data_IF_690166641916
#
_entry.id   IF_690166641916
#
_cell.length_a   1.000
_cell.length_b   1.000
_cell.length_c   1.000
_cell.angle_alpha   90.00
_cell.angle_beta   90.00
_cell.angle_gamma   90.00
#
_symmetry.space_group_name_H-M   'P 1'
#
loop_
_entity.id
_entity.type
_entity.pdbx_description
1 polymer ?
#
# COMPACT_ATOMS: atom_id res chain seq x y z
N UNK A 1 -2.55 -17.75 -30.25
CA UNK A 1 -2.87 -19.22 -29.53
C UNK A 1 -2.68 -18.85 -27.68
N UNK A 2 -3.64 -18.83 -26.99
CA UNK A 2 -4.07 -18.23 -25.71
C UNK A 2 -2.62 -18.91 -24.09
N UNK A 3 -1.87 -17.75 -23.81
CA UNK A 3 -0.50 -17.64 -22.88
C UNK A 3 -0.66 -18.48 -21.92
N UNK A 4 -0.67 -19.50 -21.37
CA UNK A 4 -0.59 -20.12 -20.16
C UNK A 4 0.58 -19.05 -19.01
N UNK A 5 -0.03 -19.09 -17.90
CA UNK A 5 0.00 -18.87 -16.38
C UNK A 5 1.87 -18.72 -16.19
N UNK A 6 2.59 -20.11 -17.05
CA UNK A 6 3.78 -20.46 -16.32
C UNK A 6 4.78 -20.01 -17.52
N UNK A 7 4.38 -18.83 -18.55
CA UNK A 7 5.70 -18.19 -19.47
C UNK A 7 5.93 -16.47 -18.50
N UNK A 8 5.17 -15.90 -17.90
CA UNK A 8 5.35 -15.15 -17.24
C UNK A 8 6.05 -15.30 -15.79
N UNK A 9 6.27 -16.02 -15.31
CA UNK A 9 6.73 -16.83 -13.76
C UNK A 9 8.13 -16.65 -14.68
N UNK A 10 8.86 -17.08 -15.34
CA UNK A 10 10.19 -17.64 -15.96
C UNK A 10 10.52 -15.74 -16.11
N UNK A 11 10.37 -15.18 -16.44
CA UNK A 11 10.10 -13.37 -16.91
C UNK A 11 10.35 -12.46 -15.01
N UNK A 12 9.86 -13.57 -14.28
CA UNK A 12 9.77 -11.89 -13.29
C UNK A 12 11.29 -12.35 -12.25
N UNK A 13 11.86 -11.75 -11.53
CA UNK A 13 12.68 -12.22 -10.29
C UNK A 13 12.39 -13.32 -9.54
N UNK A 14 13.67 -13.84 -8.85
CA UNK A 14 13.35 -14.92 -7.93
C UNK A 14 12.97 -14.71 -7.02
N UNK A 15 11.82 -15.12 -6.02
CA UNK A 15 11.06 -14.54 -5.18
C UNK A 15 8.95 -14.64 -5.11
N UNK A 16 9.55 -14.48 -6.50
CA UNK A 16 7.80 -13.73 -6.47
C UNK A 16 6.96 -14.90 -6.21
N UNK A 17 6.11 -15.46 -6.02
CA UNK A 17 5.00 -16.61 -5.69
C UNK A 17 3.52 -16.43 -6.05
N UNK A 18 2.60 -17.46 -6.29
CA UNK A 18 1.72 -17.27 -7.07
C UNK A 18 0.42 -17.21 -5.64
N UNK A 19 0.40 -15.84 -5.70
CA UNK A 19 -0.80 -15.49 -5.28
C UNK A 19 -2.35 -16.33 -5.13
N UNK A 20 -2.71 -16.93 -4.31
CA UNK A 20 -4.34 -17.16 -4.02
C UNK A 20 -5.56 -16.22 -4.37
N UNK A 21 -5.29 -14.82 -3.65
CA UNK A 21 -6.31 -13.79 -3.66
C UNK A 21 -6.89 -13.38 -4.86
N UNK A 22 -6.16 -13.47 -5.90
CA UNK A 22 -6.54 -12.86 -7.59
C UNK A 22 -5.97 -14.13 -8.52
N UNK A 23 -7.18 -15.11 -9.02
CA UNK A 23 -6.57 -15.89 -10.20
C UNK A 23 -5.28 -15.30 -11.11
N UNK A 24 -4.01 -15.36 -11.06
CA UNK A 24 -3.27 -14.66 -12.25
C UNK A 24 -2.55 -13.84 -11.93
N UNK A 25 -2.35 -14.16 -10.10
CA UNK A 25 -1.05 -12.63 -10.01
C UNK A 25 -0.28 -13.38 -9.76
N UNK A 26 1.28 -12.75 -9.14
CA UNK A 26 2.45 -13.32 -8.67
C UNK A 26 2.80 -12.02 -7.82
N UNK A 27 3.24 -12.20 -6.35
CA UNK A 27 3.16 -11.13 -5.52
C UNK A 27 4.81 -11.89 -4.61
N UNK A 28 5.10 -10.81 -4.42
CA UNK A 28 6.44 -10.74 -3.00
C UNK A 28 6.11 -9.98 -1.73
N UNK A 29 6.50 -10.55 -0.75
CA UNK A 29 5.90 -9.84 1.01
C UNK A 29 7.48 -10.01 1.24
N UNK A 30 7.96 -8.43 1.71
CA UNK A 30 8.83 -8.29 2.27
C UNK A 30 8.56 -6.92 3.07
N UNK A 31 8.91 -6.93 4.33
CA UNK A 31 8.99 -5.91 5.58
C UNK A 31 7.47 -5.25 5.65
N UNK A 32 6.28 -6.20 5.55
CA UNK A 32 4.61 -6.06 5.18
C UNK A 32 4.65 -5.56 4.74
N UNK A 33 5.88 -4.66 3.10
CA UNK A 33 4.87 -4.09 2.14
C UNK A 33 4.80 -5.71 1.22
N UNK A 34 3.75 -5.99 0.67
CA UNK A 34 3.14 -6.76 -0.55
C UNK A 34 3.06 -6.08 -1.74
N UNK A 35 4.08 -7.02 -3.05
CA UNK A 35 3.73 -6.27 -4.18
C UNK A 35 2.85 -7.10 -5.03
N UNK A 36 2.27 -7.27 -5.76
CA UNK A 36 1.68 -7.90 -6.83
C UNK A 36 1.82 -7.69 -8.08
N UNK A 37 2.30 -8.08 -8.84
CA UNK A 37 1.80 -7.87 -10.43
C UNK A 37 1.14 -9.17 -10.99
N UNK A 38 0.31 -8.68 -12.36
CA UNK A 38 -0.67 -9.25 -12.89
C UNK A 38 -0.88 -8.58 -14.13
N UNK A 39 -0.97 -9.39 -15.04
CA UNK A 39 -1.32 -9.13 -16.19
C UNK A 39 -3.12 -9.16 -16.76
N UNK A 40 -3.68 -8.14 -17.28
CA UNK A 40 -5.39 -7.90 -17.20
C UNK A 40 -5.36 -7.95 -18.71
N UNK A 41 -6.28 -8.81 -19.41
CA UNK A 41 -6.90 -8.53 -20.68
C UNK A 41 -7.54 -7.42 -20.99
N UNK A 42 -7.50 -6.67 -21.45
CA UNK A 42 -7.84 -5.41 -22.19
C UNK A 42 -8.96 -5.45 -23.16
N UNK A 43 -10.28 -5.08 -23.01
CA UNK A 43 -11.24 -5.39 -23.76
C UNK A 43 -11.69 -4.18 -24.78
N UNK A 44 -10.50 -3.38 -24.44
CA UNK A 44 -10.73 -1.33 -24.60
C UNK A 44 -10.60 -1.08 -26.38
N UNK A 45 -10.83 -2.11 -26.92
CA UNK A 45 -11.27 -1.58 -28.40
C UNK A 45 -12.69 -1.68 -28.89
N UNK A 46 -13.49 -1.74 -28.10
CA UNK A 46 -14.73 -1.89 -29.04
C UNK A 46 -15.17 -0.12 -30.12
N UNK A 47 -14.55 -0.04 -31.10
CA UNK A 47 -14.14 1.22 -32.20
C UNK A 47 -13.16 1.03 -32.85
N UNK A 48 -13.99 -0.08 -33.84
CA UNK A 48 -13.94 -0.62 -35.25
C UNK A 48 -15.12 -1.90 -35.77
N UNK A 49 -15.90 -1.78 -36.33
CA UNK A 49 -16.35 -2.96 -37.48
C UNK A 49 -16.17 -3.95 -37.44
N UNK A 50 -16.93 -5.09 -36.51
CA UNK A 50 -17.21 -6.91 -36.69
C UNK A 50 -16.80 -7.42 -37.07
N UNK A 51 -14.95 -7.44 -36.16
CA UNK A 51 -14.24 -8.25 -36.44
C UNK A 51 -13.48 -8.98 -34.67
N UNK A 52 -13.55 -9.94 -34.37
CA UNK A 52 -13.43 -10.47 -33.77
C UNK A 52 -12.19 -9.62 -32.74
N UNK A 53 -12.65 -9.22 -31.40
CA UNK A 53 -11.76 -8.13 -30.27
C UNK A 53 -10.41 -8.62 -30.68
N UNK A 54 -9.56 -7.92 -30.88
CA UNK A 54 -8.15 -9.23 -30.35
C UNK A 54 -7.60 -8.44 -29.17
N UNK A 55 -8.22 -9.66 -28.18
CA UNK A 55 -7.46 -9.20 -26.70
C UNK A 55 -6.24 -8.81 -26.60
N UNK A 56 -5.85 -7.64 -26.11
CA UNK A 56 -4.57 -6.80 -25.48
C UNK A 56 -3.92 -7.28 -24.24
N UNK A 57 -2.91 -7.30 -23.91
CA UNK A 57 -2.38 -7.71 -22.56
C UNK A 57 -1.89 -6.46 -21.79
N UNK A 58 -2.39 -5.81 -20.39
CA UNK A 58 -2.09 -4.85 -19.59
C UNK A 58 -1.43 -5.22 -18.71
N UNK A 59 0.09 -4.62 -18.21
CA UNK A 59 0.31 -5.20 -17.06
C UNK A 59 0.22 -4.03 -15.74
N UNK A 60 -0.28 -4.55 -14.54
CA UNK A 60 -0.79 -3.80 -13.65
C UNK A 60 0.09 -4.64 -12.08
N UNK A 61 0.76 -3.70 -11.65
CA UNK A 61 1.08 -3.68 -10.40
C UNK A 61 0.56 -2.74 -9.23
N UNK A 62 0.50 -3.86 -7.99
CA UNK A 62 -0.03 -3.31 -7.13
C UNK A 62 0.53 -3.29 -6.16
N UNK A 63 0.93 -2.20 -5.13
CA UNK A 63 1.16 -2.37 -3.81
C UNK A 63 0.04 -1.90 -2.73
N UNK A 64 0.53 -2.72 -1.44
CA UNK A 64 -0.16 -3.23 -0.30
C UNK A 64 0.22 -3.05 1.04
N UNK A 65 0.12 -3.04 1.76
CA UNK A 65 0.77 -3.05 3.27
C UNK A 65 -0.06 -3.55 4.71
N UNK A 66 0.47 -4.50 5.04
CA UNK A 66 0.27 -5.17 5.83
C UNK A 66 0.38 -4.86 7.26
N UNK A 67 -0.46 -3.67 8.02
CA UNK A 67 -0.56 -2.96 9.00
C UNK A 67 -0.94 -3.64 10.34
N UNK A 68 0.14 -4.15 11.00
CA UNK A 68 0.23 -4.96 12.02
C UNK A 68 -0.71 -4.79 12.95
N UNK A 69 -0.92 -3.23 13.24
CA UNK A 69 -1.42 -2.91 14.35
C UNK A 69 -3.52 -2.57 14.23
N UNK A 70 -3.98 -2.74 12.95
CA UNK A 70 -5.02 -3.16 12.45
C UNK A 70 -5.72 -4.47 12.65
N UNK A 71 -6.97 -3.90 12.71
CA UNK A 71 -7.95 -5.44 12.95
C UNK A 71 -7.86 -6.01 11.33
N UNK A 72 -7.20 -5.50 10.29
CA UNK A 72 -7.34 -5.81 9.18
C UNK A 72 -6.21 -6.89 9.24
N UNK A 73 -5.13 -6.64 9.84
CA UNK A 73 -3.73 -7.85 9.69
C UNK A 73 -4.40 -9.56 10.74
N UNK A 74 -5.42 -8.80 11.32
CA UNK A 74 -5.92 -10.13 12.13
C UNK A 74 -6.65 -11.28 10.63
N UNK A 75 -7.20 -10.48 9.94
CA UNK A 75 -8.03 -11.13 8.89
C UNK A 75 -7.24 -11.27 7.55
N UNK A 76 -5.75 -11.20 7.55
CA UNK A 76 -5.02 -11.20 6.28
C UNK A 76 -5.68 -10.30 5.31
N UNK A 77 -6.07 -8.95 5.73
CA UNK A 77 -6.52 -8.20 4.51
C UNK A 77 -5.26 -6.71 4.70
N UNK A 78 -4.30 -6.92 3.82
CA UNK A 78 -3.59 -6.20 3.63
C UNK A 78 -4.48 -4.83 2.83
N UNK A 79 -3.93 -3.26 3.47
CA UNK A 79 -4.01 -1.83 3.01
C UNK A 79 -3.31 -1.49 1.47
N UNK A 80 -4.65 -1.27 0.67
CA UNK A 80 -3.88 -1.28 -0.62
C UNK A 80 -3.31 0.65 -1.05
N UNK A 81 -2.09 0.78 -1.60
CA UNK A 81 -1.58 2.07 -1.25
C UNK A 81 -1.59 2.05 -2.78
N UNK A 82 -0.72 1.73 -4.12
CA UNK A 82 -0.91 1.90 -5.31
C UNK A 82 -1.46 1.16 -5.63
N UNK A 83 -1.68 1.05 -7.75
CA UNK A 83 -2.07 1.06 -8.39
C UNK A 83 -1.22 1.62 -9.46
N UNK A 84 -0.67 0.82 -10.37
CA UNK A 84 0.87 1.34 -11.40
C UNK A 84 0.53 0.29 -12.86
N UNK A 85 0.90 1.00 -13.90
CA UNK A 85 1.08 0.55 -15.34
C UNK A 85 1.98 1.06 -16.16
N UNK A 86 2.35 0.63 -16.92
CA UNK A 86 3.09 1.54 -18.21
C UNK A 86 2.45 2.28 -18.47
N UNK A 87 3.26 3.66 -18.87
CA UNK A 87 2.70 3.97 -19.95
C UNK A 87 3.00 4.32 -21.40
N UNK A 88 1.70 4.17 -22.56
CA UNK A 88 1.75 4.12 -24.14
C UNK A 88 2.87 5.24 -24.13
N UNK A 89 3.08 6.16 -23.88
CA UNK A 89 3.72 7.56 -24.35
C UNK A 89 5.04 7.53 -23.99
N UNK A 90 5.47 6.92 -22.62
CA UNK A 90 7.08 7.50 -22.07
C UNK A 90 7.47 6.16 -21.77
N UNK A 91 6.93 4.95 -21.63
CA UNK A 91 7.51 3.27 -21.15
C UNK A 91 7.95 3.88 -20.03
N UNK A 92 7.47 4.67 -18.82
CA UNK A 92 7.79 4.64 -18.25
C UNK A 92 6.60 4.13 -16.70
N UNK A 93 6.49 3.64 -15.79
CA UNK A 93 5.46 3.57 -14.87
C UNK A 93 4.43 4.85 -14.58
N UNK A 94 3.28 4.28 -14.72
CA UNK A 94 2.07 5.57 -14.10
C UNK A 94 1.04 5.00 -13.07
N UNK A 95 0.73 5.67 -12.31
CA UNK A 95 -0.74 5.12 -11.80
C UNK A 95 -1.69 4.85 -12.84
N UNK A 96 -2.69 3.94 -12.45
CA UNK A 96 -3.73 3.37 -13.10
C UNK A 96 -4.44 4.42 -12.56
N UNK A 97 -5.24 5.49 -13.73
CA UNK A 97 -6.65 6.49 -13.76
C UNK A 97 -7.10 5.85 -15.08
N UNK A 98 -6.86 6.05 -15.93
CA UNK A 98 -7.27 5.65 -17.49
C UNK A 98 -6.46 4.62 -18.38
N UNK A 99 -7.53 3.61 -18.95
CA UNK A 99 -6.57 2.77 -19.33
C UNK A 99 -6.11 2.86 -20.86
N UNK A 100 -6.97 4.07 -21.80
CA UNK A 100 -6.13 4.60 -22.87
C UNK A 100 -4.88 5.10 -22.59
N UNK A 101 -4.09 5.50 -21.42
CA UNK A 101 -2.98 5.89 -21.38
C UNK A 101 -1.82 4.76 -20.99
N UNK A 102 -2.58 3.90 -20.65
CA UNK A 102 -1.43 2.83 -20.09
C UNK A 102 -1.28 1.77 -21.20
N UNK A 103 -0.12 1.02 -21.79
CA UNK A 103 0.76 0.53 -22.37
C UNK A 103 -0.43 -0.98 -23.02
N UNK A 104 -0.16 -0.95 -23.88
CA UNK A 104 -1.32 -2.36 -24.73
C UNK A 104 -0.05 -3.48 -25.12
N UNK A 105 0.20 -4.22 -25.14
CA UNK A 105 0.35 -5.37 -25.39
C UNK A 105 -0.56 -6.11 -26.88
N UNK A 106 0.17 -6.77 -28.06
CA UNK A 106 -0.57 -8.10 -28.50
C UNK A 106 -0.28 -9.43 -27.70
N UNK A 107 -1.23 -10.06 -28.04
CA UNK A 107 -0.79 -11.94 -26.95
C UNK A 107 0.44 -12.47 -27.73
N UNK A 108 0.72 -12.06 -29.01
CA UNK A 108 2.54 -12.73 -29.51
C UNK A 108 3.30 -11.83 -29.00
N UNK A 109 3.11 -10.49 -29.02
CA UNK A 109 4.48 -9.79 -28.63
C UNK A 109 5.16 -9.92 -26.97
N UNK A 110 5.32 -11.26 -26.64
CA UNK A 110 6.25 -11.64 -25.53
C UNK A 110 7.69 -10.76 -25.59
N UNK A 111 8.10 -10.64 -26.47
CA UNK A 111 9.40 -9.82 -26.33
C UNK A 111 9.43 -8.61 -26.34
N UNK A 112 8.71 -8.11 -26.57
CA UNK A 112 7.85 -6.17 -26.03
C UNK A 112 7.91 -6.13 -24.58
N UNK A 113 6.85 -7.27 -24.34
CA UNK A 113 6.39 -7.85 -22.42
C UNK A 113 7.77 -8.03 -21.71
N UNK A 114 8.10 -8.72 -22.14
CA UNK A 114 9.94 -9.46 -21.19
C UNK A 114 10.67 -8.26 -21.19
N UNK A 115 10.85 -7.65 -22.16
CA UNK A 115 11.82 -6.48 -22.23
C UNK A 115 11.12 -4.29 -21.26
N UNK A 116 10.26 -4.75 -21.50
CA UNK A 116 9.30 -3.59 -20.45
C UNK A 116 9.59 -4.38 -19.19
N UNK A 117 9.20 -5.43 -18.76
CA UNK A 117 9.14 -6.02 -17.55
C UNK A 117 10.80 -5.69 -17.30
N UNK A 118 11.63 -5.91 -17.84
CA UNK A 118 13.47 -5.89 -17.46
C UNK A 118 13.54 -4.30 -16.88
N UNK A 119 13.43 -3.44 -18.34
CA UNK A 119 13.62 -2.33 -18.11
C UNK A 119 12.96 -1.53 -17.60
N UNK A 120 11.54 -1.35 -17.54
CA UNK A 120 10.98 -0.40 -16.92
C UNK A 120 9.91 -0.85 -15.04
N UNK A 121 9.95 -2.36 -15.55
CA UNK A 121 8.65 -2.86 -14.08
C UNK A 121 9.60 -2.88 -13.04
N UNK A 122 10.85 -4.47 -12.89
CA UNK A 122 11.60 -4.50 -12.14
C UNK A 122 12.50 -3.61 -11.69
N UNK A 123 13.07 -2.74 -12.29
CA UNK A 123 13.46 -1.64 -11.42
C UNK A 123 12.76 -0.68 -10.51
N UNK A 124 11.42 -0.12 -11.30
CA UNK A 124 10.71 0.20 -10.47
C UNK A 124 10.34 -0.05 -8.71
N UNK A 125 9.92 -1.73 -9.33
CA UNK A 125 9.71 -2.50 -7.80
C UNK A 125 10.49 -2.48 -7.05
N UNK A 126 12.01 -2.45 -7.13
CA UNK A 126 13.23 -2.56 -6.34
C UNK A 126 13.46 -1.65 -6.08
N UNK A 127 12.81 -0.21 -6.52
CA UNK A 127 12.61 0.95 -5.98
C UNK A 127 12.07 1.37 -5.24
N UNK A 128 10.62 1.11 -5.23
CA UNK A 128 9.26 1.32 -4.40
C UNK A 128 9.30 0.29 -3.61
N UNK A 129 9.80 -1.02 -3.12
CA UNK A 129 9.97 -2.34 -2.77
C UNK A 129 11.37 -1.76 -1.30
N UNK A 130 12.06 -0.60 -1.72
CA UNK A 130 12.82 -0.05 -0.08
C UNK A 130 11.80 0.71 0.88
N UNK A 131 12.06 0.01 2.03
CA UNK A 131 11.05 0.33 3.16
C UNK A 131 11.02 1.48 3.58
N UNK A 132 12.56 2.56 3.25
CA UNK A 132 12.47 3.81 3.62
C UNK A 132 12.17 4.75 2.82
N UNK A 133 11.95 4.07 0.80
CA UNK A 133 11.18 5.11 0.13
C UNK A 133 9.48 4.96 0.56
N UNK A 134 9.49 3.38 0.45
CA UNK A 134 7.65 3.53 1.03
C UNK A 134 7.19 4.44 2.46
N UNK A 135 8.40 4.30 3.14
CA UNK A 135 7.57 5.42 4.06
C UNK A 135 7.51 7.03 3.65
N UNK A 136 9.25 7.00 3.36
CA UNK A 136 8.75 8.90 2.50
C UNK A 136 7.60 8.67 1.76
N UNK A 137 6.84 8.08 0.67
CA UNK A 137 5.87 8.03 0.14
C UNK A 137 5.14 8.10 0.94
N UNK A 138 4.68 7.16 1.74
CA UNK A 138 3.08 7.22 2.84
C UNK A 138 3.28 8.41 3.38
N UNK A 139 4.50 9.00 4.20
CA UNK A 139 4.46 10.14 5.00
C UNK A 139 4.31 11.87 4.03
N UNK A 140 4.37 10.97 3.05
CA UNK A 140 4.63 12.86 1.96
C UNK A 140 2.84 12.52 1.49
N UNK A 141 2.65 11.46 1.17
CA UNK A 141 0.84 11.41 0.80
C UNK A 141 -0.15 11.71 2.30
N UNK A 142 -0.02 11.91 3.11
CA UNK A 142 -0.29 11.52 4.39
C UNK A 142 -0.13 13.09 4.80
N UNK A 143 0.71 13.99 4.21
CA UNK A 143 0.34 15.59 4.29
C UNK A 143 0.12 16.45 3.22
N UNK A 144 -0.42 15.64 2.13
CA UNK A 144 -0.80 16.42 0.70
C UNK A 144 -2.03 16.52 0.99
N UNK A 145 -2.74 17.59 0.67
CA UNK A 145 -4.42 17.72 0.10
C UNK A 145 -4.47 16.86 -1.24
N UNK A 146 -6.08 16.33 -0.92
CA UNK A 146 -6.16 15.95 -2.39
C UNK A 146 -6.11 16.45 -3.23
N UNK A 147 -6.51 17.62 -3.73
CA UNK A 147 -6.25 18.42 -5.16
C UNK A 147 -4.51 18.33 -5.59
N UNK A 148 -3.50 17.99 -4.35
CA UNK A 148 -2.18 18.46 -4.53
C UNK A 148 -1.32 16.91 -4.65
N UNK A 149 -2.10 16.08 -4.16
CA UNK A 149 -1.41 14.59 -3.96
C UNK A 149 -0.56 14.06 -4.74
N UNK A 150 -1.59 14.10 -6.62
CA UNK A 150 -0.68 13.63 -8.04
C UNK A 150 0.31 14.51 -7.80
N UNK A 151 -0.33 16.21 -8.13
CA UNK A 151 1.35 16.58 -8.80
C UNK A 151 2.63 17.07 -7.76
N UNK A 152 2.43 16.98 -6.01
CA UNK A 152 3.67 16.41 -5.24
C UNK A 152 4.08 15.14 -5.31
N UNK A 153 3.32 14.22 -5.45
CA UNK A 153 4.25 13.17 -5.50
C UNK A 153 4.67 12.71 -6.86
N UNK A 154 4.22 13.20 -7.57
CA UNK A 154 4.91 13.94 -9.28
C UNK A 154 6.01 14.51 -8.86
N UNK A 155 6.04 15.94 -8.33
CA UNK A 155 7.36 16.31 -8.37
C UNK A 155 8.71 15.87 -7.51
N UNK A 156 8.00 14.64 -6.33
CA UNK A 156 9.06 14.54 -5.89
C UNK A 156 9.59 12.92 -5.83
N UNK A 157 9.00 12.23 -7.00
CA UNK A 157 8.92 10.65 -7.33
C UNK A 157 8.95 10.61 -8.87
N UNK A 158 8.92 12.05 -9.72
CA UNK A 158 8.72 12.01 -11.22
C UNK A 158 9.84 11.34 -11.96
N UNK A 159 11.12 10.89 -11.67
CA UNK A 159 11.51 9.87 -12.25
C UNK A 159 11.15 8.72 -12.72
N UNK A 160 10.09 8.73 -11.91
CA UNK A 160 9.61 7.17 -11.66
C UNK A 160 8.13 7.20 -12.19
N UNK A 161 7.60 8.22 -11.61
CA UNK A 161 5.69 7.92 -11.72
C UNK A 161 5.41 9.12 -12.83
N UNK A 162 4.61 9.31 -13.75
CA UNK A 162 3.69 10.45 -14.20
C UNK A 162 2.33 10.37 -14.28
N UNK A 163 1.41 11.54 -14.18
CA UNK A 163 0.00 11.78 -13.68
C UNK A 163 -0.65 10.19 -12.73
N UNK A 164 -1.73 11.13 -11.93
CA UNK A 164 -2.54 10.05 -10.90
C UNK A 164 -3.45 10.81 -10.64
N UNK A 165 -4.60 10.03 -10.46
CA UNK A 165 -5.59 10.04 -9.39
C UNK A 165 -6.19 8.99 -8.37
N UNK A 166 -5.43 9.49 -7.31
CA UNK A 166 -5.37 8.07 -6.38
C UNK A 166 -6.78 8.30 -5.56
N UNK A 167 -7.40 7.49 -5.99
CA UNK A 167 -8.47 7.20 -5.30
C UNK A 167 -8.20 6.57 -4.19
N UNK A 168 -7.89 7.13 -3.09
CA UNK A 168 -7.98 6.62 -2.36
C UNK A 168 -9.03 6.67 -1.45
N UNK A 169 -10.16 5.85 -0.76
CA UNK A 169 -10.75 6.15 -0.04
C UNK A 169 -10.87 7.13 1.11
N UNK A 170 -11.58 7.83 1.28
CA UNK A 170 -11.26 9.25 1.83
C UNK A 170 -10.97 8.99 3.59
N UNK A 171 -11.37 7.90 3.72
CA UNK A 171 -11.37 7.26 5.21
C UNK A 171 -9.70 5.96 5.46
N UNK A 172 -9.05 6.18 4.59
CA UNK A 172 -7.74 5.65 4.88
C UNK A 172 -6.38 6.10 5.52
N UNK A 173 -6.56 7.22 5.31
CA UNK A 173 -5.31 8.09 5.12
C UNK A 173 -4.99 7.96 7.30
N UNK A 174 -5.91 7.38 8.04
CA UNK A 174 -5.44 7.69 9.05
C UNK A 174 -4.80 6.03 9.62
N UNK A 175 -4.96 5.36 8.72
CA UNK A 175 -4.26 3.94 8.85
C UNK A 175 -2.43 4.06 8.23
N UNK A 176 -2.35 5.33 7.54
CA UNK A 176 -0.74 5.29 7.05
C UNK A 176 0.21 5.25 8.43
N UNK A 177 -0.08 6.19 9.29
CA UNK A 177 0.68 5.66 10.37
C UNK A 177 0.57 4.09 11.11
N UNK A 178 -0.42 3.86 10.87
CA UNK A 178 -0.19 2.24 11.54
C UNK A 178 0.89 1.40 10.62
N UNK A 179 0.43 1.23 9.13
CA UNK A 179 1.10 1.10 8.00
C UNK A 179 3.02 1.34 8.12
N UNK A 180 2.89 2.65 8.22
CA UNK A 180 4.50 2.81 8.80
C UNK A 180 5.12 3.11 10.09
N UNK A 181 4.32 2.51 10.73
CA UNK A 181 4.83 1.72 12.14
C UNK A 181 4.94 0.33 11.78
N UNK A 182 4.35 -0.20 11.53
CA UNK A 182 4.42 -1.42 10.61
C UNK A 182 5.60 -1.78 9.95
N UNK A 183 6.20 -0.93 8.73
CA UNK A 183 7.33 -1.56 8.07
C UNK A 183 8.78 -0.91 8.65
N UNK A 184 8.78 0.06 9.44
CA UNK A 184 9.88 0.41 10.65
C UNK A 184 10.48 -0.76 11.35
N UNK A 185 8.98 -1.22 11.62
CA UNK A 185 9.05 -2.19 13.02
C UNK A 185 10.08 -3.52 11.85
N UNK A 186 9.18 -4.08 11.40
CA UNK A 186 9.80 -4.81 9.86
C UNK A 186 11.50 -4.68 9.62
N UNK A 187 12.36 -3.75 9.34
CA UNK A 187 13.32 -3.14 9.27
C UNK A 187 14.18 -2.98 10.79
N UNK A 188 13.47 -3.42 12.33
CA UNK A 188 14.29 -3.33 13.34
C UNK A 188 14.54 -1.44 14.08
N UNK A 189 13.78 -0.76 13.20
CA UNK A 189 13.88 0.74 13.46
C UNK A 189 12.56 1.27 15.28
N UNK A 190 12.84 0.59 15.75
CA UNK A 190 11.68 0.36 16.70
C UNK A 190 11.12 1.87 17.18
N UNK A 191 12.48 2.50 17.46
CA UNK A 191 11.84 4.39 18.51
C UNK A 191 10.56 4.90 17.05
N UNK A 192 11.31 5.07 16.03
CA UNK A 192 10.25 5.36 14.56
C UNK A 192 9.21 4.57 14.79
N UNK A 193 8.58 3.27 14.66
CA UNK A 193 8.05 2.54 14.61
C UNK A 193 6.92 3.30 15.95
N UNK A 194 7.44 3.18 17.36
CA UNK A 194 7.06 3.24 18.24
C UNK A 194 5.82 5.12 17.96
N UNK A 195 6.80 5.86 17.40
CA UNK A 195 6.91 7.26 16.93
C UNK A 195 5.10 7.26 16.41
N UNK A 196 5.25 6.55 15.18
CA UNK A 196 3.75 6.47 14.00
C UNK A 196 2.87 5.73 14.58
N UNK A 197 3.24 4.78 15.52
CA UNK A 197 2.21 4.21 16.38
C UNK A 197 1.14 4.65 17.46
N UNK A 198 1.98 6.03 18.20
CA UNK A 198 1.20 6.39 19.30
C UNK A 198 0.65 7.39 17.98
N UNK A 199 0.25 7.72 16.94
CA UNK A 199 0.03 8.96 16.43
C UNK A 199 -1.30 8.21 15.74
N UNK A 200 -1.05 6.51 15.28
CA UNK A 200 -2.17 6.11 14.94
C UNK A 200 -2.84 5.67 15.56
N UNK A 201 -3.03 5.32 17.06
CA UNK A 201 -3.67 5.01 18.46
C UNK A 201 -4.46 6.75 18.70
N UNK A 202 -3.56 7.58 18.87
CA UNK A 202 -4.58 8.69 18.58
C UNK A 202 -5.29 8.89 18.01
N UNK A 203 -5.38 8.82 16.52
CA UNK A 203 -6.76 8.76 15.45
C UNK A 203 -7.32 7.82 15.65
N UNK A 204 -7.12 6.77 16.04
CA UNK A 204 -8.24 5.58 15.99
C UNK A 204 -8.79 5.75 17.29
N UNK A 205 -8.28 6.60 18.55
CA UNK A 205 -9.09 6.96 19.60
C UNK A 205 -10.02 7.87 19.70
N UNK A 206 -9.83 8.99 18.72
CA UNK A 206 -10.61 9.84 18.03
C UNK A 206 -12.03 9.64 17.12
N UNK A 207 -12.20 8.99 16.68
CA UNK A 207 -12.80 8.38 15.67
C UNK A 207 -13.88 6.81 16.56
N UNK A 208 -13.35 6.07 17.95
CA UNK A 208 -13.51 5.35 18.25
C UNK A 208 -14.73 5.88 19.22
N UNK A 209 -15.82 5.79 19.02
CA UNK A 209 -17.13 5.66 19.82
C UNK A 209 -17.30 4.47 21.07
N UNK A 210 -16.49 4.63 21.94
CA UNK A 210 -16.49 3.80 22.70
C UNK A 210 -17.87 3.18 23.16
N UNK A 211 -18.37 1.44 23.03
CA UNK A 211 -19.45 1.01 23.84
C UNK A 211 -19.54 1.48 24.82
N UNK A 212 -20.71 1.53 25.47
CA UNK A 212 -21.36 1.86 27.01
C UNK A 212 -20.49 1.63 27.92
N UNK A 213 -20.22 0.08 28.06
CA UNK A 213 -19.71 -0.67 28.77
C UNK A 213 -18.20 -0.48 28.82
N UNK A 214 -17.24 0.18 27.57
CA UNK A 214 -15.77 0.43 27.41
C UNK A 214 -15.48 1.94 28.26
N UNK A 215 -16.66 2.88 27.71
CA UNK A 215 -16.45 3.79 28.49
C UNK A 215 -16.62 3.58 30.29
N UNK A 216 -17.59 2.95 30.59
CA UNK A 216 -17.50 2.52 32.23
C UNK A 216 -16.40 2.11 32.80
N UNK A 217 -15.65 0.83 31.65
CA UNK A 217 -14.40 0.38 32.19
C UNK A 217 -13.17 1.74 32.17
N UNK A 218 -13.62 2.21 31.21
CA UNK A 218 -12.45 3.65 31.08
C UNK A 218 -12.20 4.92 32.63
N UNK A 219 -13.55 5.17 32.67
CA UNK A 219 -13.86 5.70 33.96
C UNK A 219 -13.41 5.19 35.06
N UNK A 220 -13.73 3.61 34.96
CA UNK A 220 -12.96 2.97 36.10
C UNK A 220 -11.55 3.00 36.50
N UNK A 221 -10.97 2.71 35.75
CA UNK A 221 -9.47 3.06 35.66
C UNK A 221 -8.88 4.02 35.35
N UNK A 222 -9.25 5.55 35.13
CA UNK A 222 -9.33 6.11 35.58
C UNK A 222 -9.35 6.99 37.17
N UNK A 223 -9.98 5.90 37.84
CA UNK A 223 -10.58 6.56 38.98
C UNK A 223 -9.38 5.25 39.69
N UNK A 224 -9.36 4.28 39.24
CA UNK A 224 -8.03 3.50 40.08
C UNK A 224 -6.84 3.95 40.08
N UNK A 225 -6.86 4.62 38.92
CA UNK A 225 -4.54 5.44 39.17
C UNK A 225 -5.31 7.04 40.11
N UNK A 226 -6.32 7.87 40.38
CA UNK A 226 -6.66 8.34 41.26
C UNK A 226 -6.12 8.09 42.63
N UNK A 227 -7.09 6.87 42.63
CA UNK A 227 -6.83 6.14 44.22
C UNK A 227 -5.62 5.95 44.57
N UNK A 228 -4.87 5.21 43.52
CA UNK A 228 -3.54 4.71 43.54
C UNK A 228 -2.24 5.66 44.36
N UNK A 229 -2.65 6.79 42.73
CA UNK A 229 -2.04 8.45 43.12
C UNK A 229 -2.15 8.78 44.92
N UNK A 230 -3.61 8.65 45.50
CA UNK A 230 -3.78 8.86 46.24
C UNK A 230 -3.24 8.46 47.69
N UNK A 231 -3.19 7.29 47.96
CA UNK A 231 -2.69 5.85 48.70
C UNK A 231 -1.16 6.43 48.68
N UNK A 232 -0.30 6.73 47.57
CA UNK A 232 1.09 6.44 47.22
C UNK A 232 1.51 7.99 47.85
N UNK A 233 0.41 9.09 47.67
CA UNK A 233 0.90 10.10 48.37
C UNK A 233 0.74 9.96 49.67
N UNK A 234 -0.02 9.38 50.42
CA UNK A 234 -0.62 9.62 51.55
C UNK A 234 0.67 8.62 52.49
N UNK A 235 1.09 7.21 51.74
CA UNK A 235 2.58 6.70 52.06
C UNK A 235 3.65 7.58 51.93
N UNK A 236 3.88 8.48 51.00
CA UNK A 236 4.58 9.19 51.25
C UNK A 236 4.75 10.33 52.34
N UNK A 237 3.22 10.33 52.75
CA UNK A 237 3.48 11.81 53.84
C UNK A 237 3.40 10.99 55.21
N UNK A 238 3.63 9.81 55.41
CA UNK A 238 3.62 8.68 56.24
C UNK A 238 4.79 8.53 56.91
N UNK A 239 5.81 8.37 56.12
CA UNK A 239 7.35 8.27 55.92
C UNK A 239 8.13 9.62 56.25
N UNK A 240 7.57 10.21 55.76
CA UNK A 240 7.97 12.14 56.43
C UNK A 240 8.05 12.79 57.36
N UNK A 241 6.61 11.93 58.74
CA UNK A 241 7.15 12.06 59.82
C UNK A 241 7.56 11.24 61.16
#
# INVERSE_FOLDING_TARGET
MIMKKNDLKKLLPSGFENSKLIKHAVSLCRNNIELSVRLETSDFWELSSHTEVEKKIVIIVSIEIYDKYSKLYEKNIPIHIIEASVSTNSGKMILVDEWSDLQHWETDDISGLANCLDNCVIPWINWIMNPKVMIEYLSHIEHSSESQLPEKALEKFESILIDIDIKFPKNNRKGFNGAIASIYEAIGEVENSLKHLKIHQFNTQKDYRPTKIESINQAYQEKLELIEEGIRRLENKLVSE
#
